data_IF_380723500644
#
_entry.id   IF_380723500644
#
_cell.length_a   1.000
_cell.length_b   1.000
_cell.length_c   1.000
_cell.angle_alpha   90.00
_cell.angle_beta   90.00
_cell.angle_gamma   90.00
#
_symmetry.space_group_name_H-M   'P 1'
#
loop_
_entity.id
_entity.type
_entity.pdbx_description
1 polymer ?
#
# COMPACT_ATOMS: atom_id res chain seq x y z
N UNK A 1 20.41 -20.67 -55.26
CA UNK A 1 20.30 -20.06 -53.70
C UNK A 1 21.89 -20.11 -53.20
N UNK A 2 22.64 -18.72 -53.29
CA UNK A 2 23.81 -18.65 -52.40
C UNK A 2 23.67 -18.57 -50.58
N UNK A 3 23.38 -19.74 -50.39
CA UNK A 3 23.40 -19.53 -48.73
C UNK A 3 24.73 -20.05 -48.59
N UNK A 4 25.27 -19.22 -46.91
CA UNK A 4 26.10 -19.60 -46.32
C UNK A 4 27.00 -21.27 -46.24
N UNK A 5 28.06 -21.20 -46.48
CA UNK A 5 28.61 -22.32 -46.57
C UNK A 5 28.64 -23.04 -45.56
N UNK A 6 29.12 -22.58 -44.25
CA UNK A 6 29.55 -22.48 -42.72
C UNK A 6 28.92 -21.83 -41.73
N UNK A 7 28.43 -22.17 -40.33
CA UNK A 7 28.17 -21.87 -39.10
C UNK A 7 29.02 -20.50 -39.00
N UNK A 8 30.61 -20.60 -39.17
CA UNK A 8 31.24 -19.66 -39.38
C UNK A 8 31.47 -18.62 -39.67
N UNK A 9 31.34 -18.73 -41.19
CA UNK A 9 31.06 -17.80 -41.52
C UNK A 9 30.87 -16.35 -41.84
N UNK A 10 29.41 -16.84 -41.35
CA UNK A 10 28.33 -15.72 -40.70
C UNK A 10 29.18 -14.28 -39.82
N UNK A 11 30.05 -14.67 -39.13
CA UNK A 11 30.40 -13.61 -38.39
C UNK A 11 31.72 -12.72 -39.36
N UNK A 12 32.32 -13.08 -40.62
CA UNK A 12 32.58 -12.72 -41.45
C UNK A 12 31.95 -12.07 -42.38
N UNK A 13 30.94 -12.33 -42.91
CA UNK A 13 30.35 -11.85 -43.87
C UNK A 13 29.23 -10.84 -43.46
N UNK A 14 28.58 -11.36 -42.35
CA UNK A 14 27.48 -10.26 -42.22
C UNK A 14 28.00 -9.28 -40.83
N UNK A 15 28.02 -8.33 -40.48
CA UNK A 15 27.80 -7.32 -39.48
C UNK A 15 26.64 -7.05 -39.01
N UNK A 16 26.52 -7.47 -36.94
CA UNK A 16 25.45 -6.96 -36.84
C UNK A 16 25.40 -5.69 -36.73
N UNK A 17 25.16 -4.87 -36.58
CA UNK A 17 24.89 -3.50 -36.08
C UNK A 17 23.62 -3.40 -35.00
N UNK A 18 23.69 -3.26 -33.83
CA UNK A 18 22.63 -2.91 -32.67
C UNK A 18 21.42 -1.56 -33.44
N UNK A 19 20.55 -1.70 -33.92
CA UNK A 19 19.95 -1.09 -34.07
C UNK A 19 19.60 0.32 -32.40
N UNK A 20 20.02 1.67 -33.16
CA UNK A 20 19.86 2.70 -32.41
C UNK A 20 18.57 3.32 -32.46
N UNK A 21 18.00 2.74 -31.35
CA UNK A 21 16.37 3.07 -30.88
C UNK A 21 16.15 4.55 -31.01
N UNK A 22 15.40 4.62 -32.21
CA UNK A 22 15.18 6.11 -32.97
C UNK A 22 13.94 6.53 -32.74
N UNK A 23 13.49 6.41 -31.01
CA UNK A 23 12.03 7.24 -30.71
C UNK A 23 12.67 7.82 -29.85
N UNK A 24 12.30 9.19 -30.23
CA UNK A 24 12.33 10.48 -29.16
C UNK A 24 13.79 10.79 -28.77
N UNK A 25 14.06 11.92 -29.41
CA UNK A 25 15.48 12.70 -29.51
C UNK A 25 16.18 12.90 -28.84
N UNK A 26 17.16 13.61 -28.77
CA UNK A 26 17.91 13.53 -27.96
C UNK A 26 18.96 12.04 -27.82
N UNK A 27 20.76 11.93 -27.87
CA UNK A 27 21.15 11.01 -27.55
C UNK A 27 21.51 10.58 -26.15
N UNK A 28 20.40 10.35 -25.66
CA UNK A 28 20.59 9.70 -23.99
C UNK A 28 19.70 8.14 -24.18
N UNK A 29 20.77 7.19 -23.56
CA UNK A 29 19.76 6.03 -23.28
C UNK A 29 19.02 5.82 -22.40
N UNK A 30 17.86 5.91 -22.48
CA UNK A 30 16.29 5.10 -21.79
C UNK A 30 16.47 4.84 -20.28
N UNK A 31 15.88 5.62 -19.54
CA UNK A 31 16.02 5.82 -17.98
C UNK A 31 15.07 5.39 -17.44
N UNK A 32 14.88 4.80 -16.68
CA UNK A 32 13.75 4.78 -15.73
C UNK A 32 13.46 6.06 -14.64
N UNK A 33 12.26 6.93 -14.57
CA UNK A 33 11.85 8.02 -14.24
C UNK A 33 12.92 8.19 -12.52
N UNK A 34 12.97 9.43 -11.93
CA UNK A 34 13.86 10.00 -10.89
C UNK A 34 12.73 9.54 -10.12
N UNK A 35 11.43 9.55 -10.17
CA UNK A 35 10.84 9.78 -8.70
C UNK A 35 10.26 8.21 -8.43
N UNK A 36 10.85 7.15 -9.15
CA UNK A 36 10.71 5.91 -9.25
C UNK A 36 12.36 5.32 -8.59
N UNK A 37 13.12 5.99 -8.92
CA UNK A 37 14.81 5.41 -8.81
C UNK A 37 15.12 6.15 -7.62
N UNK A 38 14.56 6.86 -7.29
CA UNK A 38 14.71 7.94 -5.75
C UNK A 38 15.43 6.96 -4.49
N UNK A 39 14.27 6.01 -4.89
CA UNK A 39 15.00 4.81 -4.12
C UNK A 39 15.18 3.83 -5.16
N UNK A 40 16.62 3.10 -4.97
CA UNK A 40 16.77 1.81 -5.67
C UNK A 40 16.65 0.68 -5.33
N UNK A 41 15.81 0.56 -4.56
CA UNK A 41 15.18 -0.97 -3.39
C UNK A 41 13.79 -0.72 -3.10
N UNK A 42 12.68 -1.86 -3.87
CA UNK A 42 11.47 -1.60 -3.50
C UNK A 42 11.39 -3.02 -3.35
N UNK A 43 10.22 -3.33 -2.71
CA UNK A 43 9.57 -4.98 -2.16
C UNK A 43 8.32 -5.24 -2.19
N UNK A 44 7.88 -6.39 -2.57
CA UNK A 44 6.35 -6.73 -2.25
C UNK A 44 6.44 -6.36 -0.81
N UNK A 45 4.76 -6.72 -0.64
CA UNK A 45 4.36 -6.16 0.79
C UNK A 45 4.76 -7.05 1.60
N UNK A 46 4.74 -8.76 1.06
CA UNK A 46 5.56 -10.12 2.17
C UNK A 46 6.88 -9.98 2.07
N UNK A 47 7.43 -9.17 1.25
CA UNK A 47 8.81 -9.35 0.83
C UNK A 47 9.59 -10.25 0.39
N UNK A 48 8.25 -11.23 -0.66
CA UNK A 48 8.57 -12.63 -1.64
C UNK A 48 9.36 -11.58 -2.28
N UNK A 49 9.57 -10.86 -2.88
CA UNK A 49 10.18 -10.29 -4.35
C UNK A 49 11.03 -9.15 -4.09
N UNK A 50 12.02 -8.72 -4.44
CA UNK A 50 12.54 -7.42 -4.61
C UNK A 50 12.67 -6.76 -6.39
N UNK A 51 13.10 -5.87 -5.93
CA UNK A 51 13.05 -4.97 -7.03
C UNK A 51 14.20 -4.06 -6.81
N UNK A 52 15.31 -4.14 -8.04
CA UNK A 52 16.63 -3.37 -7.43
C UNK A 52 16.99 -2.32 -9.27
N UNK A 53 16.81 -0.99 -8.42
CA UNK A 53 17.23 -0.66 -9.63
C UNK A 53 19.24 -0.08 -10.02
N UNK A 54 19.26 -0.55 -10.74
CA UNK A 54 21.26 0.07 -11.39
C UNK A 54 21.12 1.71 -10.91
N UNK A 55 22.23 1.86 -10.61
CA UNK A 55 23.09 3.14 -10.37
C UNK A 55 22.67 4.35 -11.51
N UNK A 56 22.72 3.53 -12.90
CA UNK A 56 22.18 4.38 -14.16
C UNK A 56 20.74 4.72 -14.74
N UNK A 57 20.02 4.15 -13.50
CA UNK A 57 18.73 4.03 -13.44
C UNK A 57 18.20 3.40 -15.41
N UNK A 58 19.01 2.46 -15.39
CA UNK A 58 18.85 2.03 -16.91
C UNK A 58 18.29 0.73 -17.47
N UNK A 59 18.43 -0.31 -15.77
CA UNK A 59 18.13 -1.37 -15.77
C UNK A 59 17.26 -1.70 -14.28
N UNK A 60 16.23 -2.60 -14.18
CA UNK A 60 15.20 -3.30 -13.09
C UNK A 60 15.79 -4.34 -13.09
N UNK A 61 16.16 -4.94 -11.95
CA UNK A 61 16.55 -6.59 -11.04
C UNK A 61 15.17 -7.17 -10.55
N UNK A 62 14.52 -8.00 -10.41
CA UNK A 62 13.53 -8.70 -9.92
C UNK A 62 14.23 -10.03 -9.71
N UNK A 63 14.44 -10.36 -8.21
CA UNK A 63 15.10 -11.27 -7.10
C UNK A 63 13.81 -11.60 -6.35
N UNK A 64 13.58 -13.38 -6.37
CA UNK A 64 12.61 -13.74 -5.33
C UNK A 64 13.43 -14.69 -4.61
N UNK A 65 13.28 -14.39 -3.31
CA UNK A 65 13.80 -15.02 -2.00
C UNK A 65 12.41 -15.53 -1.57
N UNK A 66 12.77 -16.95 -2.07
CA UNK A 66 12.36 -18.29 -1.36
C UNK A 66 12.70 -18.91 -0.09
N UNK A 67 11.56 -18.85 0.88
CA UNK A 67 11.77 -18.83 1.99
C UNK A 67 12.62 -20.21 2.57
N UNK A 68 14.13 -19.52 3.09
CA UNK A 68 15.02 -20.36 3.72
C UNK A 68 16.34 -20.92 2.48
N UNK A 69 15.88 -20.01 1.30
CA UNK A 69 17.25 -19.79 0.35
C UNK A 69 17.45 -18.84 -0.26
N UNK A 70 18.73 -18.34 -0.78
CA UNK A 70 19.39 -17.32 -1.02
C UNK A 70 18.37 -17.05 -2.12
N UNK A 71 18.47 -15.32 -2.15
CA UNK A 71 17.64 -14.32 -3.61
C UNK A 71 17.98 -14.49 -4.76
N UNK A 72 17.22 -15.53 -5.65
CA UNK A 72 17.82 -15.93 -7.12
C UNK A 72 17.08 -14.16 -8.25
N UNK A 73 18.19 -13.88 -9.23
CA UNK A 73 17.50 -13.01 -9.87
C UNK A 73 16.44 -14.10 -10.93
N UNK A 74 15.37 -13.75 -10.81
CA UNK A 74 14.57 -13.91 -11.92
C UNK A 74 14.05 -12.96 -13.22
N UNK A 75 14.06 -11.85 -13.02
CA UNK A 75 13.71 -11.12 -14.55
C UNK A 75 14.81 -9.88 -14.38
N UNK A 76 15.35 -9.44 -15.54
CA UNK A 76 16.21 -8.62 -16.06
C UNK A 76 15.42 -7.51 -16.97
N UNK A 77 15.05 -6.76 -16.25
CA UNK A 77 14.52 -5.19 -17.26
C UNK A 77 15.14 -4.30 -17.44
N UNK A 78 15.51 -3.88 -19.27
CA UNK A 78 16.15 -3.02 -19.32
C UNK A 78 15.25 -2.10 -20.41
N UNK A 79 15.16 -0.45 -19.97
CA UNK A 79 14.50 0.60 -20.27
C UNK A 79 14.81 0.74 -21.81
N UNK A 80 13.74 0.55 -22.76
CA UNK A 80 13.76 0.83 -24.19
C UNK A 80 13.24 2.13 -24.42
N UNK A 81 12.30 2.25 -24.69
CA UNK A 81 11.51 3.75 -24.81
C UNK A 81 10.44 4.09 -23.86
N UNK A 82 9.64 5.31 -23.75
CA UNK A 82 8.68 5.52 -23.33
C UNK A 82 7.31 5.56 -23.89
N UNK A 83 6.59 5.53 -23.95
CA UNK A 83 5.17 5.28 -24.43
C UNK A 83 4.17 6.57 -23.39
N UNK A 84 4.32 6.59 -22.34
CA UNK A 84 3.85 7.96 -21.60
C UNK A 84 4.47 7.93 -20.29
N UNK A 85 5.17 9.45 -19.86
CA UNK A 85 5.82 9.91 -18.95
C UNK A 85 4.76 11.14 -18.03
N UNK A 86 4.26 10.88 -17.38
CA UNK A 86 4.22 12.37 -16.01
C UNK A 86 4.49 12.07 -14.54
N UNK A 87 4.39 12.84 -13.84
CA UNK A 87 4.67 12.95 -12.23
C UNK A 87 4.00 11.63 -11.56
N UNK A 88 2.63 10.95 -11.96
CA UNK A 88 1.94 9.98 -11.38
C UNK A 88 1.93 8.84 -11.78
N UNK A 89 2.80 8.59 -13.09
CA UNK A 89 2.12 7.53 -13.88
C UNK A 89 3.60 7.48 -15.13
N UNK A 90 4.14 6.27 -15.35
CA UNK A 90 4.99 5.82 -16.47
C UNK A 90 5.04 4.61 -16.80
N UNK A 91 4.72 4.72 -18.41
CA UNK A 91 4.41 3.43 -18.82
C UNK A 91 5.59 3.47 -20.01
N UNK A 92 6.53 2.34 -20.07
CA UNK A 92 7.52 2.19 -20.52
C UNK A 92 7.88 0.70 -21.14
N UNK A 93 8.44 0.68 -22.61
CA UNK A 93 8.59 -0.20 -23.27
C UNK A 93 9.62 -0.74 -22.98
N UNK A 94 10.23 -2.01 -21.92
CA UNK A 94 11.34 -2.72 -21.36
C UNK A 94 11.52 -4.01 -22.19
N UNK A 95 12.77 -4.05 -22.76
CA UNK A 95 13.50 -5.35 -22.84
C UNK A 95 13.63 -6.34 -21.62
N UNK A 96 12.89 -7.19 -21.29
CA UNK A 96 12.90 -7.66 -19.93
C UNK A 96 13.99 -9.16 -20.40
N UNK A 97 14.75 -9.92 -19.59
CA UNK A 97 15.31 -11.17 -19.53
C UNK A 97 14.98 -12.20 -18.55
N UNK A 98 14.76 -13.31 -18.79
CA UNK A 98 13.78 -14.13 -18.23
C UNK A 98 14.61 -15.89 -18.14
N UNK A 99 15.42 -15.96 -17.59
CA UNK A 99 16.67 -17.16 -17.75
C UNK A 99 17.18 -17.31 -19.18
N UNK A 100 16.86 -17.96 -20.07
CA UNK A 100 17.53 -18.03 -21.39
C UNK A 100 16.11 -17.09 -22.68
N UNK A 101 15.30 -16.86 -21.99
CA UNK A 101 14.00 -16.15 -23.26
C UNK A 101 14.17 -14.66 -22.68
N UNK A 102 14.58 -13.75 -23.96
CA UNK A 102 14.05 -12.38 -24.18
C UNK A 102 13.10 -11.62 -24.61
N UNK A 103 12.57 -10.50 -24.40
CA UNK A 103 11.87 -10.09 -25.28
C UNK A 103 11.39 -8.82 -24.69
N UNK A 104 10.10 -8.08 -25.22
CA UNK A 104 9.71 -6.49 -25.12
C UNK A 104 8.47 -7.28 -24.27
N UNK A 105 7.76 -6.00 -22.90
CA UNK A 105 7.26 -5.91 -22.53
C UNK A 105 6.61 -4.54 -21.90
N UNK A 106 5.27 -4.34 -21.93
CA UNK A 106 5.09 -2.99 -21.69
C UNK A 106 4.80 -2.98 -19.61
N UNK A 107 5.34 -2.17 -19.09
CA UNK A 107 5.64 -1.57 -17.57
C UNK A 107 5.02 -0.65 -17.59
N UNK A 108 4.07 -0.58 -16.61
CA UNK A 108 3.96 1.09 -16.21
C UNK A 108 3.54 0.45 -14.80
N UNK A 109 4.07 2.22 -14.25
CA UNK A 109 4.20 2.22 -12.70
C UNK A 109 3.34 3.48 -12.84
N UNK A 110 2.44 3.05 -11.46
CA UNK A 110 1.84 4.26 -10.88
C UNK A 110 2.38 4.78 -9.21
N UNK A 111 2.25 6.01 -9.53
CA UNK A 111 3.43 6.71 -8.08
C UNK A 111 1.89 6.81 -7.36
N UNK A 112 1.74 5.99 -6.11
CA UNK A 112 0.74 6.17 -5.17
C UNK A 112 1.06 6.66 -3.83
N UNK A 113 2.54 7.14 -3.36
CA UNK A 113 3.22 7.93 -2.36
C UNK A 113 4.37 7.95 -2.38
N UNK A 114 5.43 8.57 -1.98
CA UNK A 114 6.93 8.74 -2.27
C UNK A 114 7.55 7.47 -2.00
N UNK A 115 6.99 6.68 -0.61
CA UNK A 115 7.37 5.13 -0.29
C UNK A 115 6.70 4.02 -1.18
N UNK A 116 5.76 4.36 -2.19
CA UNK A 116 4.62 3.10 -2.60
C UNK A 116 4.30 3.31 -3.54
N UNK A 117 4.75 2.35 -4.58
CA UNK A 117 4.14 2.68 -6.14
C UNK A 117 3.45 1.64 -6.11
N UNK A 118 2.44 0.94 -7.61
CA UNK A 118 1.97 -0.15 -7.83
C UNK A 118 2.73 0.12 -9.39
N UNK A 119 3.04 -1.58 -10.17
CA UNK A 119 3.51 -1.68 -10.98
C UNK A 119 2.05 -2.90 -11.68
N UNK A 120 2.11 -2.51 -12.96
CA UNK A 120 1.80 -3.61 -14.15
C UNK A 120 2.30 -3.56 -14.84
N UNK A 121 2.78 -4.94 -16.04
CA UNK A 121 3.08 -5.41 -16.82
C UNK A 121 2.49 -6.35 -17.33
N UNK A 122 2.74 -6.75 -19.19
CA UNK A 122 2.29 -7.44 -20.28
C UNK A 122 2.01 -8.59 -19.43
N UNK A 123 1.29 -9.85 -19.54
CA UNK A 123 1.42 -11.10 -19.07
C UNK A 123 2.39 -11.78 -20.04
N UNK A 124 3.00 -11.27 -21.21
CA UNK A 124 3.89 -12.18 -22.00
C UNK A 124 4.58 -10.92 -22.99
N UNK A 125 6.00 -11.35 -22.82
CA UNK A 125 6.32 -10.63 -23.73
C UNK A 125 6.49 -10.66 -25.41
N UNK A 126 6.79 -9.78 -25.95
CA UNK A 126 6.75 -9.85 -27.72
C UNK A 126 7.60 -9.95 -28.05
N UNK A 127 8.30 -10.14 -29.44
CA UNK A 127 9.38 -10.05 -30.27
C UNK A 127 9.76 -8.60 -30.74
N UNK A 128 8.92 -7.73 -30.79
CA UNK A 128 8.69 -6.99 -31.52
C UNK A 128 8.02 -5.46 -30.09
N UNK A 129 9.43 -4.47 -30.06
CA UNK A 129 8.95 -3.28 -29.05
C UNK A 129 7.48 -2.58 -29.44
N UNK A 130 7.31 -2.33 -30.43
CA UNK A 130 5.80 -1.65 -30.53
C UNK A 130 4.46 -2.33 -30.69
N UNK A 131 4.66 -3.73 -30.12
CA UNK A 131 3.32 -4.42 -29.72
C UNK A 131 3.37 -4.90 -28.09
N UNK A 132 4.66 -4.30 -27.61
CA UNK A 132 4.37 -4.75 -26.27
C UNK A 132 3.61 -4.07 -25.26
N UNK A 133 3.00 -2.81 -25.58
CA UNK A 133 2.38 -2.42 -25.39
C UNK A 133 0.65 -1.93 -25.95
N UNK A 134 0.74 -2.69 -26.93
CA UNK A 134 -0.60 -3.10 -27.61
C UNK A 134 -1.82 -3.41 -26.54
N UNK A 135 -3.19 -3.02 -27.01
CA UNK A 135 -4.14 -3.84 -26.18
C UNK A 135 -4.14 -4.90 -26.31
N UNK A 136 -3.75 -6.03 -26.73
CA UNK A 136 -3.91 -7.42 -27.02
C UNK A 136 -2.77 -7.95 -25.94
N UNK A 137 -1.84 -7.19 -25.60
CA UNK A 137 -0.50 -7.54 -24.65
C UNK A 137 -0.38 -6.67 -23.49
N UNK A 138 -1.26 -5.95 -23.46
CA UNK A 138 -1.50 -4.84 -22.11
C UNK A 138 -2.74 -4.83 -21.90
N UNK A 139 -3.56 -5.17 -21.12
CA UNK A 139 -4.87 -4.21 -20.61
C UNK A 139 -4.59 -4.17 -19.28
N UNK A 140 -4.67 -2.85 -18.97
CA UNK A 140 -4.62 -2.34 -17.93
C UNK A 140 -6.01 -2.70 -16.79
N UNK A 141 -7.06 -3.20 -17.30
CA UNK A 141 -8.29 -3.19 -16.64
C UNK A 141 -8.15 -4.83 -16.05
N UNK A 142 -7.37 -5.63 -16.61
CA UNK A 142 -7.27 -7.15 -16.37
C UNK A 142 -6.04 -7.52 -15.79
N UNK A 143 -4.87 -6.80 -16.02
CA UNK A 143 -3.58 -6.75 -15.54
C UNK A 143 -3.81 -6.63 -14.12
N UNK A 144 -2.57 -7.91 -13.23
CA UNK A 144 -2.76 -7.11 -11.74
C UNK A 144 -1.88 -6.19 -11.23
N UNK A 145 -2.06 -5.63 -10.44
CA UNK A 145 -1.39 -4.43 -9.78
C UNK A 145 -0.38 -5.36 -8.84
N UNK A 146 0.95 -5.50 -8.90
CA UNK A 146 1.91 -5.64 -7.74
C UNK A 146 2.53 -4.19 -7.18
N UNK A 147 2.07 -4.09 -5.74
CA UNK A 147 2.33 -2.60 -5.02
C UNK A 147 3.66 -3.26 -4.49
N UNK A 148 4.66 -2.21 -4.68
CA UNK A 148 6.06 -2.19 -4.42
C UNK A 148 6.37 -1.09 -3.27
N UNK A 149 6.86 -1.06 -2.04
CA UNK A 149 6.98 -0.64 -0.85
C UNK A 149 8.78 -0.61 -0.76
N UNK A 150 9.23 0.29 -0.04
CA UNK A 150 10.46 0.67 0.24
C UNK A 150 10.93 -0.22 1.53
N UNK A 151 12.46 -0.27 1.54
CA UNK A 151 12.63 -1.00 3.19
C UNK A 151 11.79 -0.12 4.83
N UNK A 152 11.67 0.91 4.12
CA UNK A 152 11.76 1.63 5.25
C UNK A 152 11.05 3.27 5.34
N UNK A 153 9.63 2.82 5.01
CA UNK A 153 8.42 3.93 4.82
C UNK A 153 8.44 4.85 5.99
N UNK A 154 8.00 6.39 5.42
CA UNK A 154 7.79 7.06 6.16
C UNK A 154 6.50 6.53 6.91
N UNK A 155 6.23 7.23 8.35
CA UNK A 155 4.92 7.23 8.53
C UNK A 155 3.92 8.56 8.04
N UNK A 156 2.86 8.49 8.31
CA UNK A 156 1.51 9.00 7.39
C UNK A 156 0.74 9.07 8.98
N UNK A 157 -0.20 10.06 8.71
CA UNK A 157 -1.76 9.90 9.14
C UNK A 157 -2.25 9.11 8.39
N UNK A 158 -3.19 8.38 9.88
CA UNK A 158 -4.07 7.10 9.07
C UNK A 158 -5.30 7.85 8.69
N UNK A 159 -5.95 7.14 7.46
CA UNK A 159 -7.02 7.88 7.14
C UNK A 159 -8.32 7.32 8.29
N UNK A 160 -9.26 8.09 8.29
CA UNK A 160 -10.34 7.80 8.74
C UNK A 160 -9.91 7.79 10.28
N UNK A 161 -9.58 8.87 10.52
CA UNK A 161 -9.45 9.41 11.63
C UNK A 161 -10.81 9.72 12.59
N UNK A 162 -11.01 8.00 13.66
CA UNK A 162 -12.02 8.69 14.44
C UNK A 162 -11.76 7.19 15.50
N UNK A 163 -13.17 6.70 15.86
CA UNK A 163 -13.54 5.50 16.80
C UNK A 163 -14.83 4.90 16.38
N UNK A 164 -14.18 3.46 15.87
CA UNK A 164 -14.92 2.60 15.33
C UNK A 164 -15.27 1.25 16.28
N UNK A 165 -16.56 0.79 15.83
CA UNK A 165 -17.37 -0.22 15.97
C UNK A 165 -16.77 -1.60 15.39
N UNK A 166 -16.14 -2.46 15.80
CA UNK A 166 -15.91 -3.50 14.56
C UNK A 166 -16.70 -4.53 15.06
N UNK A 167 -17.68 -5.00 13.68
CA UNK A 167 -18.64 -5.96 13.61
C UNK A 167 -17.75 -7.51 12.82
N UNK A 168 -17.94 -8.24 13.35
CA UNK A 168 -17.17 -9.56 13.56
C UNK A 168 -17.84 -9.79 11.78
N UNK A 169 -16.66 -9.69 10.93
CA UNK A 169 -16.45 -10.14 9.42
C UNK A 169 -15.66 -12.02 9.54
N UNK A 170 -15.28 -12.71 9.23
CA UNK A 170 -14.94 -14.07 8.97
C UNK A 170 -13.34 -13.83 9.53
N UNK A 171 -13.09 -14.20 10.93
CA UNK A 171 -12.12 -14.56 11.31
C UNK A 171 -11.06 -15.35 10.51
N UNK A 172 -10.21 -15.03 10.28
CA UNK A 172 -9.15 -15.82 9.26
C UNK A 172 -8.54 -16.31 10.20
N UNK A 173 -8.65 -17.65 10.79
CA UNK A 173 -8.36 -18.52 11.89
C UNK A 173 -6.22 -18.73 11.92
N UNK A 174 -6.23 -17.42 12.03
CA UNK A 174 -4.55 -17.54 12.23
C UNK A 174 -3.98 -17.53 13.79
N UNK A 175 -4.59 -18.42 14.44
CA UNK A 175 -4.10 -19.30 15.39
C UNK A 175 -5.20 -20.12 16.36
N UNK A 176 -5.04 -21.37 15.91
CA UNK A 176 -5.79 -22.20 16.87
C UNK A 176 -4.90 -23.61 16.63
N UNK A 177 -3.81 -23.21 17.21
CA UNK A 177 -2.97 -24.28 17.79
C UNK A 177 -3.22 -24.49 19.18
N UNK A 178 -3.73 -25.50 19.49
CA UNK A 178 -4.37 -25.93 20.90
C UNK A 178 -3.15 -25.82 22.17
N UNK A 179 -3.19 -24.91 22.88
CA UNK A 179 -2.63 -25.87 24.55
C UNK A 179 -4.29 -25.03 25.10
N UNK A 180 -4.93 -25.88 25.75
CA UNK A 180 -5.69 -25.77 26.43
C UNK A 180 -4.98 -25.36 27.96
N UNK A 181 -6.13 -24.90 28.67
CA UNK A 181 -6.56 -23.80 29.91
C UNK A 181 -6.35 -22.75 30.25
N UNK A 182 -7.62 -21.73 30.96
CA UNK A 182 -7.24 -20.85 31.70
C UNK A 182 -7.97 -19.62 31.02
N UNK A 183 -9.05 -19.51 31.08
CA UNK A 183 -9.77 -17.74 31.27
C UNK A 183 -9.42 -16.76 30.16
N UNK A 184 -9.50 -17.08 28.75
CA UNK A 184 -8.58 -16.19 27.78
C UNK A 184 -10.05 -15.62 27.00
N UNK A 185 -10.00 -14.17 26.93
CA UNK A 185 -11.06 -13.51 26.38
C UNK A 185 -10.81 -13.33 25.04
N UNK A 186 -11.86 -13.78 24.24
CA UNK A 186 -12.18 -14.45 22.81
C UNK A 186 -11.93 -13.28 22.40
N UNK A 187 -10.99 -13.27 21.18
CA UNK A 187 -9.94 -12.37 20.58
C UNK A 187 -10.91 -11.27 19.39
N UNK A 188 -11.69 -11.24 19.98
CA UNK A 188 -13.44 -10.50 18.88
C UNK A 188 -12.66 -8.85 19.49
N UNK A 189 -12.22 -8.43 18.79
CA UNK A 189 -11.74 -7.10 18.10
C UNK A 189 -13.52 -6.28 18.61
N UNK A 190 -13.66 -5.63 19.24
CA UNK A 190 -14.41 -4.98 19.60
C UNK A 190 -14.78 -2.85 19.20
N UNK A 191 -13.86 -3.03 19.31
CA UNK A 191 -12.77 -0.86 18.87
C UNK A 191 -12.15 -1.49 18.04
N UNK A 192 -12.08 -0.13 17.06
CA UNK A 192 -10.64 0.15 16.03
C UNK A 192 -10.87 1.77 16.57
N UNK A 193 -9.47 2.24 17.06
CA UNK A 193 -9.22 3.62 17.54
C UNK A 193 -8.28 4.13 16.05
N UNK A 194 -8.75 4.88 15.24
CA UNK A 194 -7.61 5.62 14.40
C UNK A 194 -7.06 6.96 14.37
N UNK A 195 -5.90 7.37 14.67
CA UNK A 195 -5.04 8.71 15.03
C UNK A 195 -5.91 8.94 16.02
N UNK A 196 -6.12 8.50 17.52
CA UNK A 196 -6.88 9.37 18.28
C UNK A 196 -5.41 9.01 19.45
N UNK A 197 -4.72 7.84 19.15
CA UNK A 197 -3.32 7.91 19.58
C UNK A 197 -2.58 9.06 19.47
N UNK A 198 -1.31 8.71 18.77
CA UNK A 198 -0.83 8.85 17.32
C UNK A 198 -1.02 9.15 16.13
N UNK A 199 -1.23 10.17 15.58
CA UNK A 199 -2.01 10.34 14.30
C UNK A 199 -1.92 9.39 13.48
N UNK A 200 -0.71 8.39 13.20
CA UNK A 200 0.14 7.91 12.14
C UNK A 200 -0.76 6.11 12.84
N UNK A 201 -0.96 6.23 14.13
CA UNK A 201 -1.61 4.71 14.42
C UNK A 201 -2.87 4.27 14.35
N UNK A 202 -3.24 3.03 14.02
CA UNK A 202 -4.62 2.25 14.27
C UNK A 202 -4.34 1.30 15.23
N UNK A 203 -4.97 0.99 16.05
CA UNK A 203 -5.25 0.35 17.32
C UNK A 203 -6.72 -0.45 17.45
N UNK A 204 -6.33 -1.81 17.60
CA UNK A 204 -7.66 -2.48 17.87
C UNK A 204 -7.81 -3.07 19.30
N UNK A 205 -8.76 -2.52 19.99
CA UNK A 205 -9.17 -3.23 21.35
C UNK A 205 -10.29 -4.28 21.44
N UNK A 206 -10.02 -5.26 22.70
CA UNK A 206 -10.71 -6.00 22.85
C UNK A 206 -11.77 -5.13 24.37
N UNK A 207 -13.06 -5.95 24.59
CA UNK A 207 -13.86 -5.41 25.89
C UNK A 207 -12.98 -6.16 27.02
N UNK A 208 -11.73 -6.52 26.78
CA UNK A 208 -11.40 -7.16 28.30
C UNK A 208 -9.73 -6.46 28.93
N UNK A 209 -9.57 -5.57 27.55
CA UNK A 209 -8.22 -4.87 28.30
C UNK A 209 -8.13 -3.26 27.56
N UNK A 210 -7.32 -2.97 28.43
CA UNK A 210 -7.59 -1.46 28.13
C UNK A 210 -6.28 -1.20 26.94
N UNK A 211 -5.40 -1.75 27.15
CA UNK A 211 -4.06 -2.14 25.94
C UNK A 211 -4.59 -2.58 24.57
N UNK A 212 -3.86 -2.32 23.48
CA UNK A 212 -4.53 -2.58 22.03
C UNK A 212 -3.84 -4.07 22.05
N UNK A 213 -4.68 -4.55 21.62
CA UNK A 213 -4.55 -6.21 20.89
C UNK A 213 -3.84 -5.98 20.31
N UNK A 214 -3.97 -5.78 19.13
CA UNK A 214 -3.26 -5.38 17.82
C UNK A 214 -2.92 -3.77 17.34
N UNK A 215 -1.94 -3.06 17.19
CA UNK A 215 -1.60 -2.09 16.60
C UNK A 215 -0.74 -1.69 15.40
N UNK A 216 -1.09 -0.91 14.55
CA UNK A 216 -0.48 -0.64 13.52
C UNK A 216 0.19 0.50 13.02
N UNK A 217 1.21 0.88 12.28
CA UNK A 217 1.49 1.78 11.77
C UNK A 217 1.13 2.63 10.63
N UNK A 218 0.69 3.40 9.81
CA UNK A 218 0.02 3.89 8.96
C UNK A 218 1.32 4.58 7.91
N UNK A 219 1.48 4.18 6.78
CA UNK A 219 2.71 4.79 5.98
C UNK A 219 1.85 5.31 4.03
N UNK A 220 0.78 4.91 3.89
CA UNK A 220 0.25 5.44 3.04
C UNK A 220 -1.22 5.16 2.36
N UNK A 221 -1.74 6.03 1.55
CA UNK A 221 -3.38 6.05 1.21
C UNK A 221 -3.34 6.22 -0.10
N UNK A 222 -4.36 5.60 -0.72
CA UNK A 222 -4.75 6.44 -2.05
C UNK A 222 -6.31 5.40 -2.50
N UNK A 223 -7.44 6.24 -3.09
CA UNK A 223 -8.13 5.63 -3.52
C UNK A 223 -7.94 4.95 -5.18
N UNK A 224 -9.01 3.81 -5.77
CA UNK A 224 -9.36 4.05 -6.88
C UNK A 224 -9.57 4.99 -7.70
N UNK A 225 -9.55 4.66 -9.05
CA UNK A 225 -10.20 6.27 -9.65
C UNK A 225 -11.65 6.57 -9.78
N UNK A 226 -12.30 5.78 -9.72
CA UNK A 226 -13.70 6.03 -9.26
C UNK A 226 -13.96 6.63 -7.53
N UNK A 227 -12.85 6.12 -7.05
CA UNK A 227 -13.44 6.91 -5.53
C UNK A 227 -13.98 5.91 -4.46
N UNK A 228 -14.33 4.70 -5.20
CA UNK A 228 -15.34 3.47 -4.11
C UNK A 228 -14.43 2.76 -3.51
N UNK A 229 -12.49 2.76 -3.83
CA UNK A 229 -12.51 1.53 -2.97
C UNK A 229 -10.59 2.59 -2.35
N UNK A 230 -10.86 2.75 -0.71
CA UNK A 230 -9.39 2.90 -0.69
C UNK A 230 -8.70 2.09 -0.17
N UNK A 231 -7.21 2.18 -0.36
CA UNK A 231 -6.10 1.46 0.17
C UNK A 231 -5.65 2.04 0.95
N UNK A 232 -4.82 1.20 2.09
CA UNK A 232 -3.94 1.67 3.34
C UNK A 232 -3.11 0.36 3.55
N UNK A 233 -1.91 1.14 3.57
CA UNK A 233 -0.80 0.61 3.88
C UNK A 233 -0.26 0.54 5.51
N UNK A 234 -0.23 -0.58 5.49
CA UNK A 234 0.53 -0.28 7.41
C UNK A 234 1.22 -1.43 7.93
N UNK A 235 1.93 -1.00 8.45
CA UNK A 235 2.81 -2.34 9.40
C UNK A 235 2.85 -2.26 11.51
N UNK A 236 2.66 -3.92 11.82
CA UNK A 236 2.23 -3.66 12.86
C UNK A 236 3.16 -3.03 13.24
N UNK A 237 2.96 -2.39 14.84
CA UNK A 237 3.91 -2.05 15.66
C UNK A 237 4.07 -3.11 16.42
N UNK A 238 3.86 -4.39 16.96
CA UNK A 238 4.20 -5.15 17.42
C UNK A 238 5.37 -6.20 16.94
N UNK A 239 6.30 -6.65 16.82
CA UNK A 239 7.62 -7.76 16.63
C UNK A 239 6.85 -8.70 17.11
N UNK A 240 6.11 -9.39 18.09
CA UNK A 240 5.46 -10.57 18.62
C UNK A 240 5.06 -10.95 17.57
N UNK A 241 4.41 -10.12 16.44
CA UNK A 241 3.36 -10.91 15.42
C UNK A 241 4.14 -11.83 14.59
N UNK A 242 3.74 -13.25 14.84
CA UNK A 242 3.83 -14.03 13.31
C UNK A 242 3.52 -13.79 11.80
N UNK A 243 2.42 -12.89 12.17
CA UNK A 243 2.05 -12.29 10.83
C UNK A 243 2.59 -11.81 10.07
N UNK A 244 2.36 -11.17 8.84
CA UNK A 244 2.49 -10.52 7.28
C UNK A 244 3.58 -8.94 7.97
N UNK A 245 4.75 -9.06 7.42
CA UNK A 245 5.35 -7.86 7.62
C UNK A 245 5.09 -5.95 7.27
N UNK A 246 4.39 -6.51 6.46
CA UNK A 246 2.95 -5.44 5.97
C UNK A 246 1.88 -5.59 5.42
N UNK A 247 0.98 -5.23 5.30
CA UNK A 247 -0.44 -5.26 5.22
C UNK A 247 -1.35 -4.56 4.46
N UNK A 248 -1.98 -4.62 3.13
CA UNK A 248 -2.94 -3.64 2.65
C UNK A 248 -4.64 -3.43 3.01
N UNK A 249 -4.63 -2.80 3.70
CA UNK A 249 -6.69 -3.05 3.99
C UNK A 249 -6.88 -1.97 3.15
N UNK A 250 -7.86 -2.82 2.18
CA UNK A 250 -8.56 -2.45 1.50
C UNK A 250 -10.47 -2.20 1.99
N UNK A 251 -10.59 -1.14 1.74
CA UNK A 251 -11.77 -0.36 2.54
C UNK A 251 -12.73 0.11 1.36
N UNK A 252 -14.32 -0.54 1.71
CA UNK A 252 -14.66 -0.59 0.69
C UNK A 252 -16.35 0.62 1.31
N UNK A 253 -16.64 1.30 0.73
CA UNK A 253 -18.31 1.96 1.17
C UNK A 253 -18.79 1.40 0.89
N UNK A 254 -20.05 1.12 1.75
CA UNK A 254 -21.10 0.45 1.53
C UNK A 254 -22.17 1.28 0.96
N UNK A 255 -23.03 1.39 0.27
CA UNK A 255 -23.62 2.03 -0.38
C UNK A 255 -25.16 2.05 0.45
N UNK A 256 -25.18 1.86 1.89
CA UNK A 256 -26.51 1.42 2.48
C UNK A 256 -26.85 2.68 3.22
N UNK A 257 -28.06 2.98 2.80
CA UNK A 257 -28.99 4.36 3.05
C UNK A 257 -29.12 4.38 4.59
N UNK A 258 -28.50 5.70 5.02
CA UNK A 258 -29.23 6.75 6.24
C UNK A 258 -29.08 6.36 7.41
N UNK A 259 -27.69 5.36 7.96
CA UNK A 259 -27.45 5.15 9.25
C UNK A 259 -26.23 4.71 9.14
N UNK A 260 -25.11 5.58 10.16
CA UNK A 260 -23.39 5.73 9.75
C UNK A 260 -22.88 4.73 8.98
N UNK A 261 -22.25 5.32 7.76
CA UNK A 261 -21.60 4.19 6.46
C UNK A 261 -20.62 3.61 7.32
N UNK A 262 -21.32 2.21 6.93
CA UNK A 262 -20.83 0.98 7.20
C UNK A 262 -19.69 0.88 6.17
N UNK A 263 -18.40 0.28 6.78
CA UNK A 263 -17.16 0.64 5.94
C UNK A 263 -16.51 -1.21 6.08
N UNK A 264 -16.77 -1.73 4.40
CA UNK A 264 -16.15 -3.29 4.65
C UNK A 264 -14.58 -2.86 4.82
N UNK A 265 -13.90 -3.76 5.63
CA UNK A 265 -12.44 -3.94 5.25
C UNK A 265 -12.15 -5.25 4.98
N UNK A 266 -11.14 -5.40 4.79
CA UNK A 266 -10.04 -6.70 4.17
C UNK A 266 -8.97 -6.16 3.65
N UNK A 267 -7.76 -7.52 4.62
CA UNK A 267 -6.53 -7.58 4.91
C UNK A 267 -6.16 -8.69 4.06
N UNK A 268 -4.76 -7.63 3.08
CA UNK A 268 -4.02 -8.64 2.39
C UNK A 268 -2.65 -8.33 2.56
N UNK A 269 -1.71 -9.24 2.25
CA UNK A 269 -0.39 -9.69 2.69
C UNK A 269 0.55 -9.53 1.50
N UNK A 270 0.25 -9.39 0.22
CA UNK A 270 1.17 -9.55 -0.90
C UNK A 270 0.85 -8.40 -1.51
N UNK A 271 0.04 -7.85 -2.08
CA UNK A 271 -0.26 -6.65 -2.82
C UNK A 271 -1.95 -6.00 -2.75
N UNK A 272 -2.09 -4.83 -3.35
CA UNK A 272 -3.18 -4.17 -2.66
C UNK A 272 -4.36 -4.52 -4.00
N UNK A 273 -5.09 -5.87 -4.03
CA UNK A 273 -5.34 -6.10 -5.04
C UNK A 273 -7.10 -5.30 -5.03
N UNK A 274 -7.36 -4.84 -6.01
CA UNK A 274 -8.94 -4.26 -6.61
C UNK A 274 -9.92 -5.31 -6.38
N UNK A 275 -10.16 -6.46 -6.60
CA UNK A 275 -11.27 -7.44 -6.42
C UNK A 275 -11.28 -8.28 -5.46
N UNK A 276 -10.86 -7.39 -4.04
CA UNK A 276 -10.89 -8.85 -2.80
C UNK A 276 -12.40 -8.97 -2.50
N UNK A 277 -13.19 -9.83 -2.84
CA UNK A 277 -14.29 -10.11 -1.98
C UNK A 277 -14.19 -10.47 -0.43
N UNK A 278 -14.55 -9.83 0.50
CA UNK A 278 -14.76 -9.46 1.69
C UNK A 278 -15.42 -11.23 2.43
N UNK A 279 -14.80 -11.86 3.11
CA UNK A 279 -15.73 -13.25 3.44
C UNK A 279 -15.56 -14.28 2.48
N UNK A 280 -15.11 -14.09 1.23
CA UNK A 280 -15.53 -15.19 0.07
C UNK A 280 -14.38 -16.51 0.45
N UNK A 281 -13.71 -16.09 1.04
CA UNK A 281 -12.29 -17.17 0.95
C UNK A 281 -11.83 -17.75 2.17
N UNK A 282 -12.30 -17.41 3.17
CA UNK A 282 -11.42 -17.42 4.66
C UNK A 282 -9.73 -17.22 4.61
N UNK A 283 -8.82 -16.70 3.24
CA UNK A 283 -7.84 -15.96 2.82
C UNK A 283 -7.19 -14.70 2.95
N UNK A 284 -8.68 -13.65 3.64
CA UNK A 284 -8.14 -12.81 3.90
C UNK A 284 -8.99 -12.56 5.07
N UNK A 285 -8.50 -11.61 6.50
CA UNK A 285 -8.93 -11.26 7.58
C UNK A 285 -9.95 -9.91 6.93
N UNK A 286 -11.19 -10.09 7.26
CA UNK A 286 -12.22 -9.30 6.77
C UNK A 286 -13.30 -8.96 7.98
N UNK A 287 -13.36 -7.80 8.19
CA UNK A 287 -15.10 -7.23 9.44
C UNK A 287 -15.21 -5.69 8.52
N UNK A 288 -16.61 -5.37 9.68
CA UNK A 288 -17.16 -4.51 9.44
C UNK A 288 -16.36 -3.28 10.48
N UNK A 289 -16.42 -2.21 9.81
CA UNK A 289 -16.24 -1.44 10.67
C UNK A 289 -17.57 0.01 10.96
N UNK A 290 -18.03 0.44 11.91
CA UNK A 290 -19.36 1.59 12.06
C UNK A 290 -18.47 2.70 12.73
N UNK A 291 -18.38 3.80 12.20
CA UNK A 291 -17.98 5.11 13.06
C UNK A 291 -18.92 5.39 14.39
N UNK A 292 -18.73 5.33 15.35
CA UNK A 292 -18.95 5.98 16.27
C UNK A 292 -18.85 7.07 16.82
N UNK A 293 -17.63 7.29 16.90
CA UNK A 293 -17.15 8.93 17.45
C UNK A 293 -15.85 8.78 16.73
N UNK A 294 -15.86 10.73 17.46
CA UNK A 294 -14.32 11.89 16.89
C UNK A 294 -13.68 11.06 17.99
N UNK A 295 -12.04 11.43 17.54
CA UNK A 295 -11.27 11.17 18.73
C UNK A 295 -11.57 12.22 19.42
N UNK A 296 -11.17 12.63 20.60
CA UNK A 296 -11.57 13.26 21.96
C UNK A 296 -13.00 13.91 22.21
N UNK A 297 -13.91 12.92 21.82
CA UNK A 297 -15.10 12.79 22.15
C UNK A 297 -14.91 12.09 23.73
N UNK A 298 -14.85 12.48 24.66
CA UNK A 298 -14.53 12.01 25.90
C UNK A 298 -16.15 11.61 26.44
N UNK A 299 -17.04 10.70 26.52
CA UNK A 299 -17.39 10.26 27.32
C UNK A 299 -17.71 10.26 28.93
N UNK A 300 -17.02 11.34 29.36
CA UNK A 300 -16.96 10.98 30.76
C UNK A 300 -16.22 12.55 31.31
N UNK A 301 -16.98 13.37 30.51
CA UNK A 301 -17.41 14.71 31.47
C UNK A 301 -18.67 14.46 32.17
N UNK A 302 -18.66 13.97 33.21
CA UNK A 302 -19.34 14.47 34.22
C UNK A 302 -18.35 16.67 34.88
N UNK A 303 -19.20 17.34 33.67
CA UNK A 303 -19.36 18.47 34.27
C UNK A 303 -19.60 18.71 35.92
N UNK A 304 -18.30 18.58 36.45
CA UNK A 304 -18.85 19.08 37.99
C UNK A 304 -19.11 20.29 37.93
N UNK A 305 -20.63 20.35 38.31
CA UNK A 305 -20.97 21.96 38.62
C UNK A 305 -20.62 22.64 39.63
N UNK A 306 -19.05 22.08 40.33
CA UNK A 306 -17.98 23.17 40.80
C UNK A 306 -17.42 23.99 40.08
N UNK A 307 -17.05 23.78 38.74
CA UNK A 307 -16.29 24.82 38.20
C UNK A 307 -17.25 25.89 37.50
N UNK A 308 -18.57 25.70 37.43
CA UNK A 308 -19.40 27.12 36.68
C UNK A 308 -19.76 28.01 38.04
N UNK A 309 -19.81 27.07 39.08
CA UNK A 309 -20.23 28.00 41.03
C UNK A 309 -19.28 28.91 41.29
N UNK A 310 -18.00 28.81 40.59
CA UNK A 310 -16.60 29.55 40.93
C UNK A 310 -16.46 30.81 40.46
N UNK A 311 -16.81 30.56 39.02
CA UNK A 311 -16.94 31.55 37.73
C UNK A 311 -18.01 32.58 38.28
N UNK A 312 -18.86 31.90 38.42
CA UNK A 312 -20.16 32.90 38.52
C UNK A 312 -20.08 33.35 40.18
N UNK A 313 -19.71 33.03 41.01
CA UNK A 313 -19.20 33.60 42.46
C UNK A 313 -18.23 34.72 41.95
N UNK A 314 -17.11 34.53 41.18
CA UNK A 314 -15.81 35.59 41.02
C UNK A 314 -16.36 36.68 40.18
N UNK A 315 -17.68 36.75 39.07
CA UNK A 315 -17.98 37.51 38.32
C UNK A 315 -19.17 38.25 39.50
N UNK A 316 -19.73 37.97 40.35
CA UNK A 316 -20.59 38.66 41.01
C UNK A 316 -19.44 39.03 41.67
N UNK A 317 -18.67 38.76 43.04
CA UNK A 317 -18.00 39.86 43.46
C UNK A 317 -17.28 41.04 42.75
N UNK A 318 -16.71 40.22 41.60
CA UNK A 318 -15.93 41.78 40.99
C UNK A 318 -17.19 43.11 40.56
N UNK A 319 -18.46 42.71 40.02
CA UNK A 319 -19.49 43.66 39.68
C UNK A 319 -19.87 44.20 41.05
N UNK A 320 -19.89 43.34 42.17
CA UNK A 320 -20.42 44.11 43.76
C UNK A 320 -19.19 45.38 43.74
N UNK A 321 -18.06 44.09 43.84
CA UNK A 321 -16.82 45.23 44.17
C UNK A 321 -16.73 46.83 43.54
N UNK A 322 -17.08 46.93 41.80
CA UNK A 322 -17.23 47.87 41.22
C UNK A 322 -18.09 48.80 41.58
N UNK A 323 -19.58 48.05 41.86
CA UNK A 323 -20.62 49.01 42.50
C UNK A 323 -20.26 50.00 43.95
N UNK A 324 -19.34 49.39 44.62
CA UNK A 324 -19.03 49.85 45.96
C UNK A 324 -18.12 50.67 45.50
N UNK A 325 -17.07 50.75 44.68
CA UNK A 325 -15.91 51.64 44.27
C UNK A 325 -16.58 53.07 43.73
N UNK A 326 -17.87 52.68 42.85
CA UNK A 326 -18.21 54.15 42.23
C UNK A 326 -18.82 55.09 43.33
N UNK A 327 -19.48 54.20 44.45
CA UNK A 327 -20.51 55.33 45.29
C UNK A 327 -19.29 55.55 46.65
N UNK A 328 -18.39 55.68 46.41
CA UNK A 328 -16.87 56.55 47.51
C UNK A 328 -16.66 57.31 46.71
#
# INVERSE_FOLDING_TARGET
CNGLLSPTEGSRTMRLTKVESHHHGDSKSCRFPKWLTEHHQWHTLDHSKTFHFSPRNATLKESVSPAGSPSKVQMRAVCHSYETDSDTQARIVVHITIGCQSGYSCFVFYKRDGHVIELQHSKNSTSQPEDACHPNNFNPQTLPFTTLITSSPELRQCPFVGRYLVSEGNTASASKQMLEEKITCDQQYQALLVGCGPEHTMEFHSQCSSEAVAAYSCHADWSDSNATTRYLIASPLSRKSVGARRYCFVMYNSPETGQSALLQVATVTESCHRHVLPGATGQYWAFNMTQHGKCGDSSGERTSPMSAALIYIVTVTLTVLSQVLVLR
#
